data_IF_855236520858
#
_entry.id   IF_855236520858
#
_cell.length_a   1.000
_cell.length_b   1.000
_cell.length_c   1.000
_cell.angle_alpha   90.00
_cell.angle_beta   90.00
_cell.angle_gamma   90.00
#
_symmetry.space_group_name_H-M   'P 1'
#
loop_
_entity.id
_entity.type
_entity.pdbx_description
1 polymer ?
#
# COMPACT_ATOMS: atom_id res chain seq x y z
N UNK A 1 -54.53 53.51 69.57
CA UNK A 1 -53.48 53.25 68.48
C UNK A 1 -51.87 53.74 68.77
N UNK A 2 -51.07 53.11 69.02
CA UNK A 2 -49.47 53.31 69.05
C UNK A 2 -48.68 52.71 68.02
N UNK A 3 -47.31 53.12 67.48
CA UNK A 3 -46.77 53.18 66.23
C UNK A 3 -45.59 52.17 66.27
N UNK A 4 -45.40 51.87 65.05
CA UNK A 4 -44.06 51.24 65.23
C UNK A 4 -43.30 51.82 64.56
N UNK A 5 -41.56 52.05 64.87
CA UNK A 5 -40.71 52.34 64.47
C UNK A 5 -39.97 52.30 63.41
N UNK A 6 -39.12 52.89 62.28
CA UNK A 6 -38.16 52.64 61.49
C UNK A 6 -36.81 52.76 62.10
N UNK A 7 -36.25 51.84 61.06
CA UNK A 7 -34.43 51.64 61.54
C UNK A 7 -33.75 51.33 60.27
N UNK A 8 -33.02 52.02 60.56
CA UNK A 8 -31.88 52.61 59.24
C UNK A 8 -30.75 51.72 59.31
N UNK A 9 -30.70 51.26 58.20
CA UNK A 9 -29.30 50.08 57.50
C UNK A 9 -27.90 51.21 56.95
N UNK A 10 -26.96 50.74 57.96
CA UNK A 10 -26.03 51.07 57.06
C UNK A 10 -25.11 50.40 56.55
N UNK A 11 -24.60 50.95 55.37
CA UNK A 11 -23.70 49.99 54.21
C UNK A 11 -22.44 49.87 54.94
N UNK A 12 -21.69 48.70 55.35
CA UNK A 12 -20.60 48.18 55.71
C UNK A 12 -19.79 47.60 53.92
N UNK A 13 -19.41 48.28 53.05
CA UNK A 13 -18.64 47.64 52.22
C UNK A 13 -17.14 46.79 52.61
N UNK A 14 -17.26 45.29 52.76
CA UNK A 14 -16.54 44.45 52.82
C UNK A 14 -16.00 44.09 51.81
N UNK A 15 -14.42 45.00 51.78
CA UNK A 15 -13.26 44.79 50.63
C UNK A 15 -12.47 43.78 52.14
N UNK A 16 -12.42 42.26 51.46
CA UNK A 16 -11.40 41.39 51.71
C UNK A 16 -9.80 41.54 51.70
N UNK A 17 -9.74 41.94 52.94
CA UNK A 17 -7.90 41.82 53.51
C UNK A 17 -7.26 41.34 53.27
N UNK A 18 -6.60 40.59 52.34
CA UNK A 18 -5.84 39.26 52.81
C UNK A 18 -4.87 39.37 53.40
N UNK A 19 -4.73 38.64 54.90
CA UNK A 19 -3.87 39.06 56.14
C UNK A 19 -2.58 38.99 55.88
N UNK A 20 -2.32 40.20 56.38
CA UNK A 20 -0.94 39.90 56.91
C UNK A 20 -1.25 41.33 57.81
N UNK A 21 -0.33 41.39 59.21
CA UNK A 21 -0.76 42.14 59.64
C UNK A 21 0.77 42.98 59.62
N UNK A 22 0.01 44.31 59.14
CA UNK A 22 0.93 45.52 58.62
C UNK A 22 2.23 45.95 59.73
N UNK A 23 3.18 44.46 59.68
CA UNK A 23 4.48 44.88 60.66
C UNK A 23 5.39 46.05 59.58
N UNK A 24 6.26 46.91 60.30
CA UNK A 24 7.15 47.94 59.23
C UNK A 24 8.08 47.46 59.15
N UNK A 25 8.50 47.13 57.44
CA UNK A 25 9.37 46.67 56.60
C UNK A 25 10.73 47.17 57.18
N UNK A 26 11.70 46.28 57.78
CA UNK A 26 12.57 46.39 58.17
C UNK A 26 13.99 46.11 56.99
N UNK A 27 14.55 47.28 57.11
CA UNK A 27 15.60 46.83 55.79
C UNK A 27 16.40 45.66 55.95
N UNK A 28 16.86 45.08 57.19
CA UNK A 28 17.99 43.74 57.01
C UNK A 28 16.64 42.65 56.56
N UNK A 29 17.92 41.90 56.04
CA UNK A 29 17.55 40.99 55.21
C UNK A 29 18.45 39.74 55.39
N UNK A 30 18.26 39.97 56.47
CA UNK A 30 20.01 38.70 57.24
C UNK A 30 19.63 37.18 57.58
N UNK A 31 19.99 36.63 57.10
CA UNK A 31 18.86 35.02 57.28
C UNK A 31 17.94 34.70 56.75
N UNK A 32 17.21 33.49 56.16
CA UNK A 32 16.07 33.21 55.93
C UNK A 32 15.07 33.34 56.46
N UNK A 33 14.62 33.62 57.78
CA UNK A 33 13.37 34.11 58.54
C UNK A 33 13.56 35.71 58.05
N UNK A 34 14.47 36.01 58.13
CA UNK A 34 14.48 37.66 58.13
C UNK A 34 14.00 38.37 56.15
N UNK A 35 14.62 36.93 55.55
CA UNK A 35 14.19 37.10 54.16
C UNK A 35 12.22 37.22 54.28
N UNK A 36 12.00 36.22 54.40
CA UNK A 36 10.56 35.36 54.52
C UNK A 36 9.44 36.60 55.04
N UNK A 37 10.14 37.84 55.54
CA UNK A 37 9.63 38.42 56.55
C UNK A 37 9.24 39.57 55.91
N UNK A 38 10.46 40.38 55.22
CA UNK A 38 10.70 41.96 54.71
C UNK A 38 11.26 42.00 52.96
N UNK A 39 10.61 40.85 52.65
CA UNK A 39 10.41 40.80 50.97
C UNK A 39 8.92 41.62 51.22
N UNK A 40 9.05 42.66 49.60
CA UNK A 40 7.78 43.16 49.19
C UNK A 40 7.13 41.96 48.46
N UNK A 41 5.87 41.62 48.16
CA UNK A 41 5.41 40.88 47.15
C UNK A 41 4.49 41.38 46.77
N UNK A 42 3.97 42.75 47.05
CA UNK A 42 3.02 43.45 46.88
C UNK A 42 2.58 43.55 45.24
N UNK A 43 3.34 43.98 44.58
CA UNK A 43 3.54 44.28 43.03
C UNK A 43 3.08 42.79 42.13
N UNK A 44 3.61 41.93 43.19
CA UNK A 44 3.69 40.54 42.49
C UNK A 44 2.60 40.03 42.65
N UNK A 45 1.38 40.44 43.80
CA UNK A 45 0.02 40.09 44.16
C UNK A 45 -0.43 40.78 43.58
N UNK A 46 -0.09 42.34 43.31
CA UNK A 46 -1.43 42.78 42.77
C UNK A 46 -1.60 42.95 41.29
N UNK A 47 0.01 42.20 40.52
CA UNK A 47 -0.57 41.90 39.52
C UNK A 47 -0.98 40.39 39.00
N UNK A 48 -1.19 39.32 40.24
CA UNK A 48 -1.60 38.05 40.02
C UNK A 48 -2.95 38.55 40.20
N UNK A 49 -3.24 39.14 41.22
CA UNK A 49 -5.17 39.58 41.53
C UNK A 49 -5.61 40.98 40.29
N UNK A 50 -4.75 41.66 39.69
CA UNK A 50 -5.53 41.74 38.60
C UNK A 50 -5.26 41.52 36.99
N UNK A 51 -4.60 39.93 36.81
CA UNK A 51 -4.78 38.84 35.90
C UNK A 51 -6.22 38.09 36.41
N UNK A 52 -6.53 37.45 37.89
CA UNK A 52 -7.79 36.80 38.26
C UNK A 52 -9.00 37.80 38.00
N UNK A 53 -8.83 39.13 38.21
CA UNK A 53 -10.22 40.16 38.33
C UNK A 53 -10.12 40.11 36.56
N UNK A 54 -9.18 40.11 35.73
CA UNK A 54 -9.53 39.93 34.35
C UNK A 54 -10.17 39.27 33.81
N UNK A 55 -9.60 37.94 34.50
CA UNK A 55 -9.94 36.37 34.08
C UNK A 55 -11.70 36.82 34.75
N UNK A 56 -11.44 37.19 35.66
CA UNK A 56 -13.52 36.69 35.89
C UNK A 56 -14.23 37.66 35.42
N UNK A 57 -13.73 39.03 34.68
CA UNK A 57 -14.03 39.97 34.18
C UNK A 57 -14.21 39.76 32.13
N UNK A 58 -13.67 38.45 32.27
CA UNK A 58 -13.46 37.92 30.76
C UNK A 58 -12.73 38.70 29.79
N UNK A 59 -11.42 39.60 30.16
CA UNK A 59 -10.82 40.20 29.24
C UNK A 59 -9.69 39.68 28.73
N UNK A 60 -9.16 38.48 29.50
CA UNK A 60 -7.98 38.18 29.23
C UNK A 60 -8.54 36.98 29.03
N UNK A 61 -8.30 36.47 27.79
CA UNK A 61 -8.39 35.13 26.97
C UNK A 61 -6.90 34.84 27.59
N UNK A 62 -7.34 33.57 27.99
CA UNK A 62 -6.15 32.77 28.61
C UNK A 62 -4.62 32.83 27.59
N UNK A 63 -3.26 33.50 27.21
CA UNK A 63 -2.70 33.07 26.28
C UNK A 63 -2.59 32.76 24.66
N UNK A 64 -2.49 34.04 24.32
CA UNK A 64 -1.85 33.60 22.77
C UNK A 64 -2.48 33.82 21.56
N UNK A 65 -3.47 34.53 21.29
CA UNK A 65 -4.60 34.34 20.15
C UNK A 65 -5.26 35.88 19.92
N UNK A 66 -5.09 37.20 21.03
CA UNK A 66 -5.31 38.59 20.46
C UNK A 66 -4.52 39.32 20.13
N UNK A 67 -4.31 38.94 18.06
CA UNK A 67 -3.87 39.72 17.41
C UNK A 67 -4.86 40.07 16.25
N UNK A 68 -5.87 39.53 15.98
CA UNK A 68 -7.02 39.63 15.60
C UNK A 68 -8.35 40.04 15.87
N UNK A 69 -7.84 41.29 16.74
CA UNK A 69 -9.19 42.25 17.08
C UNK A 69 -9.41 43.44 16.01
N UNK A 70 -9.31 43.22 14.54
CA UNK A 70 -9.65 43.84 13.77
C UNK A 70 -10.81 43.04 12.49
N UNK A 71 -11.28 42.14 13.23
CA UNK A 71 -12.16 41.24 12.06
C UNK A 71 -13.76 41.63 12.80
N UNK A 72 -14.47 42.13 12.63
CA UNK A 72 -15.81 41.77 12.90
C UNK A 72 -16.65 41.62 13.96
N UNK A 73 -16.75 42.03 15.14
CA UNK A 73 -17.73 41.96 15.96
C UNK A 73 -19.23 41.49 15.88
N UNK A 74 -19.52 40.50 14.78
CA UNK A 74 -20.50 40.06 14.26
C UNK A 74 -21.19 38.51 14.87
N UNK A 75 -19.98 37.50 15.20
CA UNK A 75 -20.26 36.53 15.23
C UNK A 75 -19.16 36.04 16.34
N UNK A 76 -19.22 35.62 17.26
CA UNK A 76 -17.97 35.73 18.33
C UNK A 76 -17.79 34.04 18.16
N UNK A 77 -19.05 32.85 17.18
CA UNK A 77 -18.70 31.70 16.97
C UNK A 77 -18.77 31.76 15.79
N UNK A 78 -17.78 31.05 15.27
CA UNK A 78 -17.62 30.32 13.67
C UNK A 78 -17.45 29.03 13.81
N UNK A 79 -17.77 27.94 12.78
CA UNK A 79 -18.20 26.74 12.90
C UNK A 79 -16.75 26.47 11.69
N UNK A 80 -15.90 25.95 12.88
CA UNK A 80 -14.78 25.46 11.96
C UNK A 80 -14.45 24.12 11.57
N UNK A 81 -14.66 24.15 10.01
CA UNK A 81 -15.23 22.57 9.49
C UNK A 81 -13.52 22.94 8.92
N UNK A 82 -12.89 23.21 9.14
CA UNK A 82 -11.40 22.66 8.88
C UNK A 82 -10.19 23.00 9.81
N UNK A 83 -10.18 21.63 10.38
CA UNK A 83 -9.18 22.22 11.42
C UNK A 83 -7.82 22.88 11.47
N UNK A 84 -7.18 23.31 11.95
CA UNK A 84 -5.88 24.65 11.71
C UNK A 84 -4.57 23.17 11.23
N UNK A 85 -4.70 23.17 9.58
CA UNK A 85 -3.96 22.00 9.04
C UNK A 85 -2.14 22.21 9.68
N UNK A 86 -1.63 23.97 9.60
CA UNK A 86 -0.82 24.59 9.88
C UNK A 86 -0.08 23.75 11.33
N UNK A 87 -0.98 24.05 12.47
CA UNK A 87 -0.71 23.53 13.77
C UNK A 87 -0.43 22.01 13.78
N UNK A 88 -1.62 21.02 12.76
CA UNK A 88 -1.58 19.82 12.45
C UNK A 88 -0.29 19.70 12.39
N UNK A 89 0.32 20.58 11.00
CA UNK A 89 1.85 19.81 10.97
C UNK A 89 2.80 20.42 11.71
N UNK A 90 2.55 21.16 12.48
CA UNK A 90 3.73 21.66 13.78
C UNK A 90 3.67 20.57 14.58
N UNK A 91 2.70 20.04 15.17
CA UNK A 91 2.38 19.33 15.96
C UNK A 91 3.12 17.55 15.49
N UNK A 92 2.95 17.30 14.37
CA UNK A 92 3.52 16.53 13.53
C UNK A 92 4.60 16.68 13.35
N UNK A 93 5.24 17.81 12.99
CA UNK A 93 6.98 17.82 13.10
C UNK A 93 7.48 17.76 14.14
N UNK A 94 6.47 18.13 15.54
CA UNK A 94 7.28 18.12 17.08
C UNK A 94 7.39 16.75 17.45
N UNK A 95 6.15 15.79 16.54
CA UNK A 95 6.50 14.43 17.23
C UNK A 95 7.42 13.76 16.68
N UNK A 96 8.05 13.79 15.24
CA UNK A 96 8.90 13.57 14.57
C UNK A 96 10.48 13.75 15.12
N UNK A 97 10.28 15.11 15.85
CA UNK A 97 11.81 15.57 16.50
C UNK A 97 11.89 15.06 17.89
N UNK A 98 10.93 14.18 18.43
CA UNK A 98 11.20 13.69 19.53
C UNK A 98 11.71 12.61 19.68
N UNK A 99 12.93 12.45 20.71
CA UNK A 99 13.92 10.86 20.89
C UNK A 99 13.11 10.40 21.05
N UNK A 100 13.26 8.95 21.05
CA UNK A 100 12.30 7.08 21.42
C UNK A 100 12.71 8.18 22.79
N UNK A 101 11.60 6.83 23.50
CA UNK A 101 11.75 7.50 24.99
C UNK A 101 12.70 6.76 25.85
N UNK A 102 13.58 5.88 25.23
CA UNK A 102 14.71 5.51 25.42
C UNK A 102 15.96 6.22 25.63
N UNK A 103 16.51 6.99 24.48
CA UNK A 103 17.13 7.91 24.14
C UNK A 103 16.55 8.92 25.13
N UNK A 104 15.68 9.36 24.87
CA UNK A 104 15.20 10.25 26.31
C UNK A 104 15.53 10.76 27.60
N UNK A 105 15.40 9.32 27.60
CA UNK A 105 15.98 9.19 29.73
C UNK A 105 17.41 8.42 29.78
N UNK A 106 18.04 8.38 27.99
CA UNK A 106 19.88 8.16 28.21
C UNK A 106 20.46 9.34 27.80
N UNK A 107 19.17 10.31 27.67
CA UNK A 107 19.77 12.21 27.22
C UNK A 107 19.50 12.53 29.01
N UNK A 108 20.37 12.98 29.44
CA UNK A 108 20.73 14.15 31.00
C UNK A 108 19.05 15.17 30.81
N UNK A 109 18.31 14.04 32.12
CA UNK A 109 17.48 15.23 32.61
C UNK A 109 17.06 16.28 33.22
N UNK A 110 18.59 16.43 33.39
CA UNK A 110 18.68 18.34 34.08
C UNK A 110 19.06 19.01 32.88
N UNK A 111 18.49 19.96 32.92
CA UNK A 111 18.49 21.26 31.99
C UNK A 111 19.88 21.73 32.16
N UNK A 112 20.65 21.77 33.30
CA UNK A 112 21.75 22.08 33.74
C UNK A 112 23.04 20.91 33.03
N UNK A 113 23.74 21.06 32.11
CA UNK A 113 25.14 20.24 31.18
C UNK A 113 26.01 19.95 32.57
N UNK A 114 26.34 18.43 32.16
CA UNK A 114 27.06 17.59 33.11
C UNK A 114 28.62 18.45 33.14
N UNK A 115 28.70 18.33 34.40
CA UNK A 115 30.22 19.25 34.44
C UNK A 115 30.89 18.19 34.64
N UNK A 116 31.62 19.08 33.07
CA UNK A 116 33.11 18.09 32.66
C UNK A 116 34.28 18.05 33.37
N UNK A 117 34.44 17.77 34.56
CA UNK A 117 35.29 17.85 35.14
C UNK A 117 36.78 17.20 34.63
N UNK A 118 38.05 17.58 34.40
CA UNK A 118 38.46 16.60 33.67
C UNK A 118 39.16 15.45 34.84
N UNK A 119 38.74 14.28 34.71
CA UNK A 119 38.85 13.03 35.57
C UNK A 119 40.25 12.47 34.84
N UNK A 120 41.58 13.15 35.50
CA UNK A 120 42.62 12.81 35.44
C UNK A 120 42.90 11.61 36.26
N UNK A 121 42.76 10.64 36.32
CA UNK A 121 42.84 9.07 37.33
C UNK A 121 43.48 8.70 36.05
N UNK A 122 45.30 8.50 36.51
CA UNK A 122 45.97 7.76 36.41
C UNK A 122 46.04 6.31 37.07
N UNK A 123 45.75 5.27 35.71
CA UNK A 123 45.88 4.22 36.01
C UNK A 123 46.41 3.65 34.91
N UNK A 124 47.81 3.19 35.11
CA UNK A 124 48.94 2.44 33.98
C UNK A 124 48.95 1.39 33.74
N UNK A 125 48.76 0.81 32.57
CA UNK A 125 49.80 -0.15 31.82
C UNK A 125 49.68 -0.14 30.42
N UNK A 126 50.85 0.85 30.05
CA UNK A 126 51.06 0.43 28.42
C UNK A 126 50.84 0.99 27.52
N UNK A 127 51.28 2.35 26.84
CA UNK A 127 52.05 3.09 25.30
C UNK A 127 52.08 1.43 24.76
N UNK A 128 51.47 1.82 23.37
CA UNK A 128 51.80 3.13 22.69
C UNK A 128 50.66 2.93 21.04
N UNK A 129 50.33 3.86 20.03
CA UNK A 129 51.18 5.29 19.81
C UNK A 129 50.31 6.18 19.33
N UNK A 130 49.95 7.15 19.52
CA UNK A 130 50.05 8.81 18.91
C UNK A 130 49.16 8.14 17.56
N UNK A 131 47.93 9.19 17.39
CA UNK A 131 47.72 10.05 16.17
C UNK A 131 47.09 9.45 15.00
N UNK A 132 45.96 9.66 15.04
CA UNK A 132 44.63 10.59 13.88
C UNK A 132 43.58 10.25 14.10
N UNK A 133 43.40 11.75 14.53
CA UNK A 133 42.04 12.33 13.78
C UNK A 133 41.74 12.39 12.59
N UNK A 134 40.80 11.82 12.15
CA UNK A 134 40.49 11.30 10.87
C UNK A 134 40.17 9.57 10.58
N UNK A 135 38.90 9.99 10.18
CA UNK A 135 37.73 8.80 9.99
C UNK A 135 37.45 7.91 10.73
N UNK A 136 35.94 7.88 11.22
CA UNK A 136 35.24 6.73 12.17
C UNK A 136 35.61 5.58 11.05
N UNK A 137 37.08 4.44 11.08
CA UNK A 137 36.79 3.29 10.77
C UNK A 137 37.91 3.30 11.76
N UNK A 138 37.52 2.24 12.46
CA UNK A 138 38.38 1.45 13.44
C UNK A 138 39.57 0.59 12.58
N UNK A 139 40.95 0.33 13.46
CA UNK A 139 41.70 -0.18 12.98
C UNK A 139 41.11 -1.74 12.24
N UNK A 140 42.10 -2.07 11.60
CA UNK A 140 41.61 -3.72 10.76
C UNK A 140 41.88 -4.24 11.73
N UNK A 141 42.59 -4.35 12.17
CA UNK A 141 43.04 -5.22 13.78
C UNK A 141 42.00 -5.59 15.07
N UNK A 142 41.43 -4.05 15.34
CA UNK A 142 40.59 -3.97 16.45
C UNK A 142 39.13 -4.35 15.87
N UNK A 143 38.62 -4.35 14.44
CA UNK A 143 37.75 -5.10 13.63
C UNK A 143 37.86 -6.23 13.35
N UNK A 144 38.98 -6.65 13.47
CA UNK A 144 38.62 -8.31 13.63
C UNK A 144 39.09 -8.68 14.67
N UNK A 145 39.45 -8.24 15.99
CA UNK A 145 39.14 -8.37 16.93
C UNK A 145 38.07 -8.50 17.30
N UNK A 146 36.67 -7.58 17.67
CA UNK A 146 35.76 -7.26 17.47
C UNK A 146 34.74 -8.35 17.23
N UNK A 147 34.85 -8.82 15.59
CA UNK A 147 34.42 -9.90 15.33
C UNK A 147 35.07 -11.13 15.67
N UNK A 148 36.09 -11.40 16.49
CA UNK A 148 36.09 -12.92 17.03
C UNK A 148 35.31 -12.98 18.12
N UNK A 149 35.46 -11.47 19.08
CA UNK A 149 34.33 -11.59 20.49
C UNK A 149 32.91 -11.82 19.81
N UNK A 150 32.64 -11.42 18.94
CA UNK A 150 31.38 -11.47 18.18
C UNK A 150 30.67 -12.70 17.35
N UNK A 151 31.88 -13.45 18.06
CA UNK A 151 31.54 -15.09 17.42
C UNK A 151 31.01 -15.16 15.56
N UNK A 152 31.04 -14.28 15.03
CA UNK A 152 30.20 -14.12 13.66
C UNK A 152 30.88 -14.88 12.76
N UNK A 153 30.56 -15.56 11.98
CA UNK A 153 31.45 -16.21 10.75
C UNK A 153 31.96 -15.42 9.27
N UNK A 154 32.69 -15.07 8.79
CA UNK A 154 33.58 -14.65 7.98
C UNK A 154 33.17 -15.17 6.59
N UNK A 155 32.23 -14.74 6.18
CA UNK A 155 31.74 -15.53 4.67
C UNK A 155 32.70 -14.72 3.30
N UNK A 156 33.41 -15.27 3.26
CA UNK A 156 34.46 -14.92 1.71
C UNK A 156 33.66 -14.27 0.59
N UNK A 157 34.72 -13.78 -0.56
CA UNK A 157 34.18 -13.88 -1.79
C UNK A 157 32.71 -14.80 -2.27
N UNK A 158 33.31 -15.95 -2.59
CA UNK A 158 32.69 -16.74 -3.23
C UNK A 158 31.53 -17.23 -2.02
N UNK A 159 31.34 -17.32 -0.93
CA UNK A 159 29.92 -17.26 0.11
C UNK A 159 30.75 -18.54 0.79
N UNK A 160 32.18 -19.05 0.91
CA UNK A 160 32.83 -19.69 1.72
C UNK A 160 33.09 -19.39 2.84
N UNK A 161 32.43 -19.65 4.12
CA UNK A 161 33.12 -19.69 5.66
C UNK A 161 34.29 -19.83 5.68
N UNK A 162 35.25 -19.17 5.83
CA UNK A 162 36.72 -19.22 6.13
C UNK A 162 36.92 -19.43 7.43
N UNK A 163 36.78 -20.58 8.48
CA UNK A 163 37.40 -20.60 9.38
C UNK A 163 38.71 -19.96 9.82
N UNK A 164 38.94 -19.26 11.07
CA UNK A 164 40.50 -18.57 10.97
C UNK A 164 41.24 -20.48 11.69
N UNK A 165 41.98 -20.88 10.50
CA UNK A 165 43.17 -21.72 11.09
C UNK A 165 43.60 -21.47 12.45
N UNK A 166 43.96 -22.22 13.39
CA UNK A 166 44.30 -22.44 14.58
C UNK A 166 45.31 -23.53 14.58
N UNK A 167 46.43 -22.69 14.45
CA UNK A 167 47.67 -23.34 14.51
C UNK A 167 47.70 -24.49 14.84
N UNK A 168 48.27 -25.40 14.18
CA UNK A 168 48.72 -26.94 14.91
C UNK A 168 49.71 -27.14 16.12
N UNK A 169 48.78 -27.96 16.82
CA UNK A 169 49.22 -28.69 18.40
C UNK A 169 48.45 -29.88 18.64
N UNK A 170 49.00 -31.34 18.18
CA UNK A 170 48.85 -32.17 18.35
C UNK A 170 46.86 -32.40 18.91
N UNK A 171 46.64 -33.72 17.97
CA UNK A 171 46.16 -34.94 18.12
C UNK A 171 45.44 -35.30 17.19
N UNK A 172 45.98 -36.45 16.64
CA UNK A 172 45.34 -37.09 15.88
C UNK A 172 44.62 -38.61 16.81
N UNK A 173 43.98 -39.44 16.67
CA UNK A 173 43.34 -40.48 17.34
C UNK A 173 42.64 -40.29 18.59
N UNK A 174 41.23 -40.75 18.50
CA UNK A 174 40.07 -41.40 19.34
C UNK A 174 38.94 -41.54 18.82
N UNK A 175 38.26 -42.00 17.86
CA UNK A 175 37.65 -43.23 18.28
C UNK A 175 36.15 -42.97 18.73
N UNK A 176 35.46 -43.72 18.04
CA UNK A 176 33.36 -43.58 18.24
C UNK A 176 33.39 -44.21 19.44
N UNK A 177 32.22 -44.07 20.04
CA UNK A 177 31.15 -44.08 21.24
C UNK A 177 31.74 -43.94 22.43
N UNK A 178 30.79 -42.46 22.78
CA UNK A 178 30.52 -42.48 24.26
C UNK A 178 29.41 -42.09 24.65
N UNK A 179 28.06 -42.89 25.00
CA UNK A 179 26.96 -42.65 25.55
C UNK A 179 27.03 -41.78 27.04
N UNK A 180 26.98 -40.48 26.88
CA UNK A 180 27.19 -39.73 28.62
C UNK A 180 25.85 -40.48 29.14
N UNK A 181 26.19 -40.85 30.01
CA UNK A 181 25.07 -41.34 31.18
C UNK A 181 25.05 -39.91 32.06
N UNK A 182 23.55 -39.24 31.72
CA UNK A 182 23.73 -37.98 32.32
C UNK A 182 23.43 -38.62 34.20
N UNK A 183 23.89 -37.76 34.76
CA UNK A 183 23.79 -37.71 35.91
C UNK A 183 22.73 -36.70 36.50
N UNK A 184 21.91 -36.75 37.09
CA UNK A 184 20.77 -35.99 37.82
C UNK A 184 20.84 -34.70 38.73
N UNK A 185 22.46 -33.91 38.55
CA UNK A 185 22.48 -33.05 39.41
C UNK A 185 23.44 -31.97 38.96
N UNK A 186 22.77 -30.97 37.63
CA UNK A 186 23.23 -29.98 36.95
C UNK A 186 22.27 -29.04 37.04
N UNK A 187 21.82 -28.21 37.84
CA UNK A 187 21.27 -26.72 37.72
C UNK A 187 20.57 -26.50 37.15
N UNK A 188 19.05 -26.34 37.37
CA UNK A 188 17.55 -25.88 36.61
C UNK A 188 17.73 -24.29 36.43
N UNK A 189 19.07 -23.56 36.89
CA UNK A 189 19.01 -21.99 36.26
C UNK A 189 20.04 -21.58 35.07
N UNK A 190 20.82 -23.14 34.46
CA UNK A 190 21.62 -23.25 33.28
C UNK A 190 21.09 -23.19 32.08
N UNK A 191 19.53 -23.72 32.64
CA UNK A 191 18.88 -24.74 31.37
C UNK A 191 17.61 -23.45 30.67
N UNK A 192 17.58 -22.21 30.71
CA UNK A 192 17.21 -21.28 29.96
C UNK A 192 17.58 -21.06 28.58
N UNK A 193 19.13 -21.11 28.34
CA UNK A 193 19.58 -20.55 26.92
C UNK A 193 20.09 -21.64 26.36
N UNK A 194 20.27 -22.84 26.71
CA UNK A 194 21.09 -23.86 25.63
C UNK A 194 19.95 -25.42 25.84
N UNK A 195 18.73 -25.53 25.62
CA UNK A 195 18.32 -26.65 25.08
C UNK A 195 17.03 -26.31 24.09
N UNK A 196 17.27 -25.88 22.58
CA UNK A 196 16.49 -26.56 21.50
C UNK A 196 17.14 -26.99 20.64
N UNK A 197 17.69 -28.34 21.13
CA UNK A 197 17.33 -29.31 20.12
C UNK A 197 16.00 -30.29 19.82
N UNK A 198 15.11 -29.23 18.75
CA UNK A 198 14.17 -29.32 18.42
C UNK A 198 13.88 -28.41 17.85
N UNK A 199 14.45 -27.96 16.68
CA UNK A 199 14.56 -26.43 15.82
C UNK A 199 13.25 -26.06 15.48
N UNK A 200 11.91 -25.74 16.62
CA UNK A 200 10.67 -24.60 16.25
C UNK A 200 11.39 -23.16 16.26
N UNK A 201 10.86 -22.43 15.06
CA UNK A 201 10.81 -21.15 15.18
C UNK A 201 12.07 -20.11 15.64
N UNK A 202 13.04 -20.37 15.03
CA UNK A 202 14.35 -19.87 14.70
C UNK A 202 14.54 -18.36 14.02
N UNK A 203 13.45 -17.85 13.41
CA UNK A 203 13.43 -16.93 11.84
C UNK A 203 12.10 -16.82 12.01
N UNK A 204 11.91 -15.90 12.31
CA UNK A 204 10.40 -14.83 11.85
C UNK A 204 10.65 -14.74 10.03
N UNK A 205 10.10 -15.00 9.55
CA UNK A 205 10.42 -14.64 7.78
C UNK A 205 10.16 -13.33 7.70
N UNK A 206 11.17 -12.67 7.12
CA UNK A 206 11.23 -10.89 7.40
C UNK A 206 9.78 -10.68 6.10
N UNK A 207 9.61 -11.93 5.36
CA UNK A 207 8.88 -11.53 3.64
C UNK A 207 7.31 -11.63 4.51
N UNK A 208 6.78 -11.18 5.19
CA UNK A 208 5.59 -10.87 5.98
C UNK A 208 5.02 -9.32 5.70
N UNK A 209 5.91 -8.69 6.28
CA UNK A 209 5.51 -7.46 6.95
C UNK A 209 5.21 -6.16 5.79
N UNK A 210 5.62 -6.93 4.37
CA UNK A 210 4.60 -5.69 3.39
C UNK A 210 3.63 -5.50 3.49
N UNK A 211 2.94 -4.67 3.71
CA UNK A 211 1.70 -4.26 3.79
C UNK A 211 0.88 -4.27 2.53
N UNK A 212 -0.58 -5.21 3.10
CA UNK A 212 -0.92 -6.06 1.74
C UNK A 212 -1.66 -4.99 0.70
N UNK A 213 -2.13 -4.10 1.58
CA UNK A 213 -3.11 -2.86 1.23
C UNK A 213 -2.94 -1.60 1.18
N UNK A 214 -3.24 -0.71 0.47
CA UNK A 214 -3.19 0.91 0.86
C UNK A 214 -3.89 1.09 0.93
N UNK A 215 -5.39 0.80 1.17
CA UNK A 215 -6.81 1.70 1.63
C UNK A 215 -6.67 1.01 3.18
N UNK A 216 -7.78 2.07 4.01
CA UNK A 216 -8.04 1.78 5.89
C UNK A 216 -8.87 0.63 5.73
N UNK A 217 -8.87 0.26 7.26
CA UNK A 217 -9.94 -0.47 7.26
C UNK A 217 -11.24 -0.38 6.98
N UNK A 218 -11.63 0.75 7.71
CA UNK A 218 -12.85 1.19 7.24
C UNK A 218 -12.83 2.88 6.46
N UNK A 219 -13.88 3.27 5.84
CA UNK A 219 -13.83 4.52 5.55
C UNK A 219 -14.07 5.53 6.82
N UNK A 220 -13.99 6.78 7.23
CA UNK A 220 -13.94 7.45 7.75
C UNK A 220 -15.69 8.22 7.29
N UNK A 221 -16.42 8.29 8.47
CA UNK A 221 -17.85 8.65 7.84
C UNK A 221 -17.97 10.43 7.88
N UNK A 222 -18.32 10.64 6.99
CA UNK A 222 -18.67 12.28 6.25
C UNK A 222 -19.33 12.71 7.25
N UNK A 223 -19.49 14.18 7.49
CA UNK A 223 -20.13 14.70 8.36
C UNK A 223 -21.66 14.77 7.90
N UNK A 224 -21.46 14.47 6.92
CA UNK A 224 -23.17 13.98 5.98
C UNK A 224 -24.09 13.17 6.68
N UNK A 225 -23.06 11.90 6.89
CA UNK A 225 -23.75 10.65 7.20
C UNK A 225 -24.16 10.82 9.12
N UNK A 226 -23.78 11.51 9.30
CA UNK A 226 -24.28 12.02 10.81
C UNK A 226 -26.08 12.26 11.06
N UNK A 227 -26.33 11.99 12.05
CA UNK A 227 -27.78 11.78 12.54
C UNK A 227 -28.58 13.65 11.83
N UNK A 228 -27.87 14.17 12.68
CA UNK A 228 -28.25 15.78 12.26
C UNK A 228 -27.66 16.55 11.37
N UNK A 229 -27.33 16.55 10.08
CA UNK A 229 -26.36 16.85 9.31
C UNK A 229 -26.48 17.88 8.98
N UNK A 230 -25.64 19.09 8.28
CA UNK A 230 -26.09 20.44 7.94
C UNK A 230 -26.63 19.91 6.49
N UNK A 231 -27.38 20.98 6.21
CA UNK A 231 -28.25 20.98 4.65
C UNK A 231 -27.30 20.88 3.37
N UNK A 232 -26.21 21.69 3.40
CA UNK A 232 -25.00 21.91 2.32
C UNK A 232 -24.34 20.07 2.48
N UNK A 233 -23.84 19.75 3.42
CA UNK A 233 -23.32 18.29 3.33
C UNK A 233 -23.73 17.64 3.38
N UNK A 234 -25.53 17.60 3.77
CA UNK A 234 -26.45 16.07 3.03
C UNK A 234 -26.48 16.26 1.67
N UNK A 235 -26.83 17.21 1.22
CA UNK A 235 -27.10 17.78 -0.40
C UNK A 235 -25.95 17.16 -1.49
N UNK A 236 -24.36 17.20 -0.69
CA UNK A 236 -23.10 16.93 -1.64
C UNK A 236 -23.15 15.53 -1.09
N UNK A 237 -23.93 14.56 -0.16
CA UNK A 237 -23.85 13.17 -0.27
C UNK A 237 -24.47 12.88 -0.78
N UNK A 238 -25.97 13.32 -1.23
CA UNK A 238 -27.08 13.24 -1.78
C UNK A 238 -26.57 13.04 -3.58
N UNK A 239 -26.08 14.63 -3.72
CA UNK A 239 -25.56 14.69 -5.36
C UNK A 239 -24.49 13.80 -5.43
N UNK A 240 -23.87 12.84 -4.83
CA UNK A 240 -22.45 12.02 -4.52
C UNK A 240 -23.33 10.59 -5.01
N UNK A 241 -24.20 10.32 -4.44
CA UNK A 241 -25.29 9.21 -4.55
C UNK A 241 -26.30 8.90 -5.60
N UNK A 242 -26.73 10.23 -6.03
CA UNK A 242 -26.95 10.33 -7.45
C UNK A 242 -26.27 10.17 -8.82
N UNK A 243 -24.98 10.67 -8.47
CA UNK A 243 -23.99 10.22 -9.56
C UNK A 243 -23.70 9.27 -9.67
N UNK A 244 -23.64 8.38 -8.93
CA UNK A 244 -23.41 7.08 -8.61
C UNK A 244 -24.02 6.49 -9.09
N UNK A 245 -25.45 6.08 -9.18
CA UNK A 245 -26.92 5.41 -9.47
C UNK A 245 -26.97 6.10 -10.93
N UNK A 246 -27.15 7.44 -11.38
CA UNK A 246 -27.10 7.94 -12.87
C UNK A 246 -26.15 7.11 -13.18
N UNK A 247 -24.53 6.70 -13.25
CA UNK A 247 -23.85 6.11 -14.12
C UNK A 247 -24.27 4.38 -13.94
N UNK A 248 -24.63 3.39 -12.84
CA UNK A 248 -25.30 2.59 -13.43
C UNK A 248 -26.07 2.13 -13.53
N UNK A 249 -27.26 3.48 -14.04
CA UNK A 249 -28.61 3.48 -14.71
C UNK A 249 -28.15 3.78 -16.17
N UNK A 250 -27.07 4.00 -17.05
CA UNK A 250 -26.50 4.62 -17.94
C UNK A 250 -25.96 3.10 -18.58
N UNK A 251 -25.19 2.24 -17.14
CA UNK A 251 -24.75 1.25 -18.06
C UNK A 251 -25.97 0.37 -18.27
N UNK A 252 -26.56 0.22 -17.24
CA UNK A 252 -27.89 -0.73 -17.43
C UNK A 252 -28.55 -0.51 -18.61
N UNK A 253 -28.99 0.48 -18.94
CA UNK A 253 -29.54 1.43 -20.15
C UNK A 253 -28.87 1.00 -21.55
N UNK A 254 -27.37 1.39 -21.93
CA UNK A 254 -26.60 0.96 -22.90
C UNK A 254 -26.26 -0.62 -22.75
N UNK A 255 -26.68 -1.96 -21.43
CA UNK A 255 -26.62 -2.29 -21.90
C UNK A 255 -27.99 -3.40 -22.30
N UNK A 256 -29.05 -3.24 -21.53
CA UNK A 256 -30.61 -3.31 -22.53
C UNK A 256 -29.85 -3.29 -24.09
N UNK A 257 -30.07 -2.31 -24.26
CA UNK A 257 -30.24 -1.71 -26.21
C UNK A 257 -29.22 -2.63 -26.61
N UNK A 258 -28.05 -2.82 -26.09
CA UNK A 258 -26.85 -3.75 -26.71
C UNK A 258 -27.71 -4.82 -26.80
N UNK A 259 -28.34 -5.81 -25.84
CA UNK A 259 -28.31 -6.65 -25.60
C UNK A 259 -29.85 -7.05 -26.76
N UNK A 260 -30.75 -5.75 -27.08
CA UNK A 260 -31.90 -5.66 -27.95
C UNK A 260 -31.51 -5.80 -29.34
N UNK A 261 -30.50 -5.00 -29.49
CA UNK A 261 -29.69 -5.21 -30.86
C UNK A 261 -28.82 -6.10 -31.26
N UNK A 262 -28.38 -6.79 -30.20
CA UNK A 262 -28.05 -8.36 -30.42
C UNK A 262 -29.20 -9.64 -30.89
N UNK A 263 -30.28 -9.47 -30.27
CA UNK A 263 -31.25 -10.08 -30.17
C UNK A 263 -31.82 -9.77 -31.54
N UNK A 264 -32.08 -8.42 -31.91
CA UNK A 264 -32.75 -8.07 -33.33
C UNK A 264 -31.86 -9.00 -34.77
N UNK A 265 -30.32 -9.03 -34.06
CA UNK A 265 -29.78 -9.35 -35.30
C UNK A 265 -29.95 -11.01 -35.70
N UNK A 266 -29.91 -11.13 -33.82
CA UNK A 266 -30.30 -12.94 -34.15
C UNK A 266 -31.47 -13.34 -34.57
N UNK A 267 -32.02 -12.36 -33.94
CA UNK A 267 -33.64 -12.58 -34.97
C UNK A 267 -33.89 -13.19 -36.50
N UNK A 268 -33.12 -11.85 -36.84
CA UNK A 268 -33.09 -11.47 -38.39
C UNK A 268 -31.96 -12.53 -39.50
N UNK A 269 -31.49 -12.88 -38.86
CA UNK A 269 -29.99 -14.01 -38.70
C UNK A 269 -31.22 -15.13 -38.80
N UNK A 270 -32.25 -15.26 -37.83
CA UNK A 270 -33.10 -16.84 -37.84
C UNK A 270 -33.42 -16.49 -38.90
N UNK A 271 -34.30 -15.66 -39.30
CA UNK A 271 -35.43 -15.53 -40.08
C UNK A 271 -34.78 -15.58 -41.52
N UNK A 272 -33.51 -15.07 -41.48
CA UNK A 272 -32.85 -15.04 -42.97
C UNK A 272 -32.56 -16.77 -43.08
N UNK A 273 -32.34 -17.10 -42.23
CA UNK A 273 -31.83 -18.56 -42.26
C UNK A 273 -33.10 -19.65 -42.38
N UNK A 274 -33.93 -19.50 -42.17
CA UNK A 274 -35.52 -19.89 -42.38
C UNK A 274 -36.44 -19.68 -43.67
N UNK A 275 -36.13 -18.41 -44.59
CA UNK A 275 -36.56 -18.21 -45.60
C UNK A 275 -35.77 -18.81 -46.52
N UNK A 276 -34.61 -19.82 -46.50
CA UNK A 276 -33.65 -19.80 -47.57
C UNK A 276 -33.17 -21.48 -47.34
N UNK A 277 -34.46 -22.42 -47.76
CA UNK A 277 -34.78 -23.63 -47.36
C UNK A 277 -33.09 -24.57 -48.46
N UNK A 278 -32.03 -23.79 -49.26
CA UNK A 278 -31.39 -24.38 -49.93
C UNK A 278 -29.84 -23.92 -49.95
N UNK A 279 -29.55 -23.42 -49.13
CA UNK A 279 -28.86 -22.48 -49.22
C UNK A 279 -27.90 -21.97 -47.33
N UNK A 280 -27.43 -23.58 -46.60
CA UNK A 280 -26.79 -22.37 -45.36
C UNK A 280 -25.39 -21.51 -45.85
N UNK A 281 -25.90 -20.57 -46.19
CA UNK A 281 -24.60 -19.60 -46.44
C UNK A 281 -24.50 -18.66 -44.69
N UNK A 282 -23.70 -19.77 -43.85
CA UNK A 282 -22.81 -18.97 -43.03
C UNK A 282 -22.10 -17.82 -43.47
N UNK A 283 -22.64 -16.55 -43.19
CA UNK A 283 -21.97 -15.12 -43.29
C UNK A 283 -20.29 -15.52 -43.79
N UNK A 284 -19.53 -15.53 -44.93
CA UNK A 284 -18.68 -15.64 -45.33
C UNK A 284 -17.98 -16.73 -45.84
N UNK A 285 -18.26 -18.37 -45.93
CA UNK A 285 -17.50 -19.14 -46.21
C UNK A 285 -18.77 -19.73 -47.29
N UNK A 286 -18.43 -19.66 -48.42
CA UNK A 286 -19.02 -20.38 -49.60
C UNK A 286 -18.49 -21.76 -49.26
N UNK A 287 -18.83 -23.13 -49.17
CA UNK A 287 -18.65 -24.49 -48.88
C UNK A 287 -18.78 -24.81 -50.32
N UNK A 288 -18.29 -24.94 -51.86
CA UNK A 288 -18.64 -25.31 -52.58
C UNK A 288 -18.33 -26.68 -52.24
N UNK A 289 -19.79 -27.52 -52.17
CA UNK A 289 -19.77 -29.12 -51.96
C UNK A 289 -18.95 -29.43 -53.40
N UNK A 290 -18.02 -30.06 -53.11
CA UNK A 290 -16.92 -30.64 -54.18
C UNK A 290 -17.45 -32.05 -54.20
N UNK A 291 -18.60 -32.10 -54.50
CA UNK A 291 -19.10 -33.71 -54.75
C UNK A 291 -20.12 -33.88 -56.27
N UNK A 292 -19.75 -32.88 -57.15
CA UNK A 292 -20.56 -32.79 -57.90
C UNK A 292 -19.67 -32.74 -59.22
N UNK A 293 -18.14 -33.22 -59.84
CA UNK A 293 -17.42 -33.18 -60.93
C UNK A 293 -16.72 -34.13 -61.15
N UNK A 294 -17.28 -35.62 -61.00
CA UNK A 294 -16.14 -36.53 -61.37
C UNK A 294 -16.78 -37.75 -62.18
N UNK A 295 -16.86 -37.68 -63.23
CA UNK A 295 -17.26 -38.58 -64.15
C UNK A 295 -17.73 -37.97 -65.64
N UNK A 296 -16.97 -38.43 -66.76
CA UNK A 296 -17.30 -38.89 -68.15
C UNK A 296 -16.95 -37.13 -69.34
N UNK A 297 -15.56 -36.98 -69.49
CA UNK A 297 -15.58 -38.15 -70.69
C UNK A 297 -15.19 -37.32 -71.67
N UNK A 298 -14.32 -36.90 -72.83
CA UNK A 298 -14.32 -36.41 -74.52
C UNK A 298 -14.81 -35.58 -74.89
N UNK A 299 -14.21 -34.53 -75.50
CA UNK A 299 -13.99 -34.17 -77.23
C UNK A 299 -13.60 -32.65 -77.37
N UNK A 300 -12.94 -32.33 -77.96
CA UNK A 300 -12.00 -31.51 -78.90
C UNK A 300 -12.58 -30.10 -79.01
N UNK A 301 -10.75 -29.71 -78.78
CA UNK A 301 -10.82 -28.28 -79.60
C UNK A 301 -11.24 -27.09 -78.95
N UNK A 302 -10.07 -26.16 -78.33
CA UNK A 302 -9.18 -25.00 -78.69
C UNK A 302 -8.00 -24.54 -78.10
N UNK A 303 -6.78 -24.68 -78.51
CA UNK A 303 -5.99 -23.68 -78.15
C UNK A 303 -5.39 -22.41 -77.31
N UNK A 304 -4.55 -22.94 -76.49
CA UNK A 304 -3.63 -22.19 -76.00
C UNK A 304 -2.65 -22.70 -74.74
N UNK A 305 -1.30 -22.95 -75.81
CA UNK A 305 -0.06 -22.88 -76.06
C UNK A 305 0.60 -23.79 -74.42
N UNK A 306 0.61 -25.04 -73.98
CA UNK A 306 1.61 -25.65 -73.39
C UNK A 306 2.79 -26.31 -73.93
N UNK A 307 3.45 -26.19 -74.98
CA UNK A 307 4.86 -26.85 -74.96
C UNK A 307 5.92 -26.31 -73.98
N UNK A 308 6.61 -27.33 -73.20
CA UNK A 308 8.09 -27.62 -73.16
C UNK A 308 8.30 -28.83 -72.39
N UNK A 309 8.22 -29.87 -72.36
CA UNK A 309 8.89 -31.15 -72.16
C UNK A 309 10.43 -31.48 -72.98
N UNK A 310 11.38 -30.63 -72.28
CA UNK A 310 12.33 -30.55 -72.68
C UNK A 310 13.16 -31.77 -72.02
N UNK A 311 13.36 -32.61 -72.28
CA UNK A 311 14.39 -33.77 -71.52
C UNK A 311 15.57 -33.30 -72.21
N UNK A 312 16.18 -32.68 -71.48
CA UNK A 312 17.68 -32.02 -72.29
C UNK A 312 18.88 -32.81 -72.57
N UNK A 313 19.84 -33.25 -73.43
CA UNK A 313 20.71 -34.34 -73.22
C UNK A 313 21.69 -33.75 -72.49
N UNK A 314 22.53 -35.25 -71.86
CA UNK A 314 23.33 -34.47 -70.93
C UNK A 314 24.53 -33.34 -71.79
N UNK A 315 24.96 -32.54 -70.90
CA UNK A 315 25.86 -31.32 -71.66
C UNK A 315 26.94 -31.82 -71.96
N UNK A 316 27.89 -31.68 -73.36
CA UNK A 316 28.94 -31.99 -73.80
C UNK A 316 29.78 -31.34 -72.94
N UNK A 317 31.06 -32.40 -72.73
CA UNK A 317 32.29 -32.23 -71.67
C UNK A 317 32.72 -30.93 -72.18
N UNK A 318 32.82 -29.76 -71.46
CA UNK A 318 33.78 -28.62 -71.61
C UNK A 318 35.02 -28.71 -71.93
N UNK A 319 35.96 -28.26 -72.47
CA UNK A 319 37.17 -28.11 -73.21
C UNK A 319 37.98 -27.27 -71.66
N UNK A 320 38.92 -27.35 -72.10
CA UNK A 320 39.97 -26.75 -71.23
C UNK A 320 40.02 -25.43 -70.68
N UNK A 321 39.52 -24.65 -72.19
CA UNK A 321 39.51 -23.12 -72.37
C UNK A 321 38.67 -22.73 -71.95
N UNK A 322 37.77 -23.14 -72.22
CA UNK A 322 35.94 -23.03 -71.62
C UNK A 322 36.05 -23.38 -70.25
N UNK A 323 36.80 -24.41 -69.61
CA UNK A 323 37.04 -23.72 -68.19
C UNK A 323 37.26 -23.25 -67.15
N UNK A 324 38.34 -22.71 -67.50
CA UNK A 324 39.55 -21.48 -67.36
C UNK A 324 38.51 -20.21 -67.95
N UNK A 325 38.01 -19.91 -68.73
CA UNK A 325 36.90 -18.88 -69.11
C UNK A 325 35.87 -18.61 -68.08
N UNK A 326 35.05 -19.71 -67.61
CA UNK A 326 34.10 -20.02 -66.67
C UNK A 326 34.72 -19.93 -65.20
N UNK A 327 35.78 -20.15 -64.89
CA UNK A 327 36.56 -19.99 -63.71
C UNK A 327 36.61 -18.42 -63.48
N UNK A 328 37.00 -18.04 -64.52
CA UNK A 328 37.76 -16.52 -64.74
C UNK A 328 35.95 -15.52 -64.25
N UNK A 329 34.67 -15.94 -64.99
CA UNK A 329 33.61 -15.37 -64.98
C UNK A 329 33.16 -15.59 -63.24
N UNK A 330 33.03 -16.87 -63.18
CA UNK A 330 32.80 -17.26 -61.77
C UNK A 330 32.97 -16.35 -59.87
N UNK A 331 34.87 -16.60 -60.68
CA UNK A 331 35.81 -15.35 -59.89
C UNK A 331 35.34 -13.99 -60.24
N UNK A 332 34.99 -13.46 -61.08
CA UNK A 332 34.61 -11.79 -61.39
C UNK A 332 33.17 -11.91 -60.22
N UNK A 333 32.37 -12.39 -60.68
CA UNK A 333 30.62 -13.06 -59.92
C UNK A 333 31.13 -12.56 -58.75
N UNK A 334 31.98 -13.56 -58.11
CA UNK A 334 32.16 -14.07 -56.48
C UNK A 334 33.14 -12.38 -55.95
N UNK A 335 33.74 -11.63 -56.98
CA UNK A 335 34.47 -10.54 -56.39
C UNK A 335 33.48 -9.68 -56.14
N UNK A 336 32.33 -9.37 -57.27
CA UNK A 336 30.97 -8.41 -57.36
C UNK A 336 30.60 -8.68 -56.29
N UNK A 337 30.00 -9.50 -55.79
CA UNK A 337 29.21 -10.00 -54.68
C UNK A 337 29.90 -9.30 -53.49
N UNK A 338 30.86 -10.05 -53.12
CA UNK A 338 31.87 -9.27 -51.99
C UNK A 338 31.67 -7.94 -51.99
N UNK A 339 31.93 -7.35 -53.53
CA UNK A 339 32.13 -6.09 -52.95
C UNK A 339 30.58 -5.27 -52.81
N UNK A 340 29.21 -5.98 -53.20
CA UNK A 340 28.07 -5.45 -53.37
C UNK A 340 27.68 -6.05 -51.73
N UNK A 341 28.47 -6.57 -51.05
CA UNK A 341 27.79 -7.62 -49.60
C UNK A 341 28.93 -6.44 -48.70
N UNK A 342 30.05 -5.76 -48.55
CA UNK A 342 30.64 -4.79 -48.35
C UNK A 342 30.04 -3.63 -48.56
N UNK A 343 29.69 -2.79 -49.46
CA UNK A 343 28.54 -2.22 -49.79
C UNK A 343 27.74 -1.65 -48.38
N UNK A 344 26.70 -3.30 -48.50
CA UNK A 344 25.70 -2.98 -47.84
C UNK A 344 26.12 -3.14 -46.60
N UNK A 345 27.47 -3.55 -45.62
CA UNK A 345 27.34 -3.67 -44.68
C UNK A 345 27.87 -2.09 -44.74
N UNK A 346 28.75 -1.74 -45.16
CA UNK A 346 29.04 -0.32 -44.84
C UNK A 346 27.78 0.73 -45.03
N UNK A 347 26.77 0.48 -45.63
CA UNK A 347 25.65 1.33 -45.80
C UNK A 347 25.00 0.93 -44.06
N UNK A 348 24.57 -0.03 -43.79
CA UNK A 348 23.98 -0.71 -42.53
C UNK A 348 25.27 0.02 -40.92
N UNK A 349 26.67 0.15 -41.02
CA UNK A 349 27.51 0.64 -40.16
C UNK A 349 27.34 2.10 -39.97
N UNK A 350 26.87 2.95 -41.15
CA UNK A 350 27.24 4.53 -41.44
C UNK A 350 25.32 4.90 -40.64
N UNK A 351 24.65 3.72 -40.84
CA UNK A 351 23.14 4.11 -40.06
C UNK A 351 23.31 3.46 -38.85
N UNK A 352 23.69 2.75 -37.98
CA UNK A 352 23.90 2.53 -36.60
C UNK A 352 23.61 3.26 -35.44
N UNK A 353 24.31 4.78 -35.73
CA UNK A 353 24.84 5.59 -34.68
C UNK A 353 23.24 6.11 -34.98
N UNK A 354 22.26 6.26 -35.91
CA UNK A 354 20.66 6.63 -35.90
C UNK A 354 20.37 5.94 -35.66
N UNK A 355 20.57 4.79 -35.79
CA UNK A 355 19.59 3.27 -35.38
C UNK A 355 19.57 3.56 -33.36
N UNK A 356 21.11 3.40 -33.24
CA UNK A 356 21.51 3.46 -31.88
C UNK A 356 20.37 4.45 -31.01
N UNK A 357 20.22 6.28 -31.11
CA UNK A 357 19.47 6.93 -31.51
C UNK A 357 17.84 6.80 -31.36
N UNK A 358 17.55 6.36 -31.79
CA UNK A 358 15.80 6.44 -32.65
C UNK A 358 15.58 4.86 -31.32
N UNK A 359 16.51 3.78 -30.95
CA UNK A 359 16.34 2.63 -30.24
C UNK A 359 15.62 3.10 -28.24
N UNK A 360 17.14 4.08 -28.54
CA UNK A 360 17.12 5.08 -27.12
C UNK A 360 15.96 6.15 -26.73
N UNK A 361 15.74 6.83 -27.43
CA UNK A 361 14.42 7.45 -27.94
C UNK A 361 13.16 6.65 -27.82
N UNK A 362 12.99 5.31 -28.07
CA UNK A 362 11.55 4.69 -28.28
C UNK A 362 11.99 3.73 -26.92
N UNK A 363 12.95 3.33 -26.07
CA UNK A 363 13.06 2.83 -24.47
C UNK A 363 12.71 4.01 -23.47
N UNK A 364 12.89 5.47 -23.78
CA UNK A 364 12.84 6.47 -23.12
C UNK A 364 11.66 6.41 -23.04
N UNK A 365 10.49 6.78 -24.28
CA UNK A 365 8.73 6.57 -24.58
C UNK A 365 8.23 5.20 -23.56
N UNK A 366 9.28 3.76 -23.87
CA UNK A 366 8.84 2.60 -23.16
C UNK A 366 8.59 2.67 -21.55
N UNK A 367 10.04 3.55 -21.15
CA UNK A 367 9.86 3.50 -19.77
C UNK A 367 8.98 4.51 -19.24
N UNK A 368 8.98 5.72 -20.01
CA UNK A 368 8.00 6.72 -19.34
C UNK A 368 6.67 6.48 -19.26
N UNK A 369 6.27 5.63 -20.64
CA UNK A 369 4.60 5.18 -20.32
C UNK A 369 4.37 3.83 -19.66
N UNK A 370 5.76 3.13 -19.01
CA UNK A 370 5.28 2.21 -17.99
C UNK A 370 4.90 2.55 -16.57
N UNK A 371 5.91 3.94 -16.11
CA UNK A 371 6.06 4.61 -15.23
C UNK A 371 4.51 5.37 -15.29
N UNK A 372 4.23 6.17 -16.28
CA UNK A 372 3.02 6.41 -16.09
C UNK A 372 1.43 5.88 -15.58
N UNK A 373 1.72 4.43 -16.37
CA UNK A 373 0.69 3.48 -16.05
C UNK A 373 0.92 2.59 -14.74
N UNK A 374 2.01 2.79 -14.15
CA UNK A 374 2.21 2.34 -12.63
C UNK A 374 1.77 3.65 -11.77
N UNK A 375 2.10 4.69 -12.42
CA UNK A 375 1.73 5.60 -11.19
C UNK A 375 0.03 5.52 -11.43
N UNK A 376 -0.83 5.33 -12.65
CA UNK A 376 -2.38 5.59 -12.33
C UNK A 376 -3.03 4.14 -11.85
N UNK A 377 -1.79 3.58 -11.50
CA UNK A 377 -2.00 1.77 -11.51
C UNK A 377 -1.89 2.21 -9.57
N UNK A 378 -0.75 3.01 -9.17
CA UNK A 378 -1.05 2.86 -7.71
C UNK A 378 -1.78 4.11 -7.06
N UNK A 379 -2.30 5.23 -8.16
CA UNK A 379 -3.16 6.60 -7.59
C UNK A 379 -5.05 5.71 -7.77
N UNK A 380 -4.99 4.41 -9.01
CA UNK A 380 -6.24 3.77 -8.62
C UNK A 380 -6.31 2.72 -7.42
N UNK A 381 -5.43 1.92 -7.04
CA UNK A 381 -5.07 1.30 -6.20
C UNK A 381 -5.25 1.67 -4.36
N UNK A 382 -4.69 3.20 -4.45
CA UNK A 382 -5.33 3.74 -3.29
C UNK A 382 -7.12 4.86 -3.14
N UNK A 383 -7.46 4.45 -3.95
CA UNK A 383 -8.42 5.10 -4.16
C UNK A 383 -10.04 3.80 -4.21
N UNK A 384 -9.51 2.64 -5.18
CA UNK A 384 -10.63 1.77 -4.76
C UNK A 384 -9.71 0.61 -4.22
N UNK A 385 -8.61 0.26 -4.24
CA UNK A 385 -8.15 -1.00 -4.01
C UNK A 385 -8.39 -2.41 -5.05
N UNK A 386 -8.44 -3.03 -4.56
CA UNK A 386 -8.67 -4.20 -5.56
C UNK A 386 -10.07 -4.48 -6.46
N UNK A 387 -10.62 -3.40 -6.34
CA UNK A 387 -11.88 -3.37 -7.27
C UNK A 387 -11.73 -3.31 -8.93
N UNK A 388 -12.47 -4.02 -9.78
CA UNK A 388 -12.50 -4.69 -10.96
C UNK A 388 -11.00 -5.30 -11.13
N UNK A 389 -10.17 -5.69 -9.84
CA UNK A 389 -9.33 -7.04 -10.51
C UNK A 389 -9.53 -8.07 -10.21
N UNK A 390 -9.29 -9.07 -10.60
CA UNK A 390 -9.38 -10.59 -10.45
C UNK A 390 -8.58 -11.05 -9.50
N UNK A 391 -9.39 -12.42 -8.61
CA UNK A 391 -8.59 -12.59 -7.54
C UNK A 391 -8.81 -14.18 -7.83
N UNK A 392 -7.87 -15.14 -8.18
CA UNK A 392 -8.39 -16.76 -8.74
C UNK A 392 -9.22 -15.97 -9.77
N UNK A 393 -10.18 -17.20 -9.39
CA UNK A 393 -11.35 -17.10 -10.57
C UNK A 393 -12.99 -15.79 -10.61
N UNK A 394 -12.73 -15.56 -9.54
CA UNK A 394 -13.85 -14.56 -8.95
C UNK A 394 -13.23 -12.78 -9.21
N UNK A 395 -13.93 -11.97 -9.81
CA UNK A 395 -13.51 -10.96 -10.19
C UNK A 395 -14.04 -10.07 -8.97
N UNK A 396 -13.10 -8.92 -8.27
CA UNK A 396 -13.97 -7.97 -7.70
C UNK A 396 -15.06 -7.26 -8.22
N UNK A 397 -15.79 -7.20 -7.62
CA UNK A 397 -16.78 -6.43 -8.25
C UNK A 397 -16.47 -5.18 -8.19
N UNK A 398 -16.59 -3.80 -9.17
CA UNK A 398 -16.45 -2.52 -8.69
C UNK A 398 -17.51 -1.48 -7.90
N UNK A 399 -18.17 -2.52 -7.64
CA UNK A 399 -19.62 -1.91 -6.94
C UNK A 399 -19.56 -1.64 -5.41
N UNK A 400 -18.31 -2.78 -5.00
CA UNK A 400 -18.00 -2.90 -3.99
C UNK A 400 -17.39 -1.67 -3.47
N UNK A 401 -16.69 -0.68 -4.51
CA UNK A 401 -15.86 0.35 -3.89
C UNK A 401 -16.86 1.46 -3.61
N UNK A 402 -18.41 1.62 -4.68
CA UNK A 402 -19.19 2.60 -4.42
C UNK A 402 -19.97 2.30 -3.60
N UNK A 403 -20.56 1.16 -2.74
CA UNK A 403 -21.37 1.12 -2.19
C UNK A 403 -21.41 1.74 -0.63
N UNK A 404 -20.62 2.10 -0.68
CA UNK A 404 -20.72 3.29 0.48
C UNK A 404 -20.77 4.46 0.20
N UNK A 405 -21.45 4.77 -1.17
CA UNK A 405 -21.44 6.22 -1.80
C UNK A 405 -22.96 5.86 -1.45
N UNK A 406 -23.37 5.00 -1.60
CA UNK A 406 -25.22 4.53 -1.76
C UNK A 406 -25.84 4.47 -0.63
N UNK A 407 -25.32 4.76 0.82
CA UNK A 407 -25.57 4.77 1.88
C UNK A 407 -25.95 5.84 2.39
N UNK A 408 -27.17 6.26 1.93
CA UNK A 408 -27.64 7.88 2.16
C UNK A 408 -29.04 7.67 2.28
N UNK A 409 -29.37 8.37 3.57
CA UNK A 409 -30.54 8.81 4.49
C UNK A 409 -31.30 9.79 3.36
N UNK A 410 -32.75 9.61 2.93
CA UNK A 410 -33.42 10.56 2.19
C UNK A 410 -33.68 11.82 3.26
N UNK A 411 -33.79 13.20 2.89
CA UNK A 411 -34.80 13.77 3.09
C UNK A 411 -36.21 13.72 4.17
N UNK A 412 -37.00 13.05 3.87
CA UNK A 412 -38.00 12.31 4.47
C UNK A 412 -37.53 11.04 5.17
N UNK A 413 -36.37 10.64 5.54
CA UNK A 413 -36.51 9.51 6.45
C UNK A 413 -35.30 10.03 7.45
N UNK A 414 -34.86 11.54 7.35
CA UNK A 414 -34.22 12.32 8.04
C UNK A 414 -35.01 12.90 9.40
N UNK A 415 -34.87 12.42 10.48
CA UNK A 415 -35.64 13.05 11.99
C UNK A 415 -34.57 13.78 12.57
N UNK A 416 -35.78 14.75 13.82
CA UNK A 416 -35.00 15.06 14.61
C UNK A 416 -34.38 14.67 16.28
N UNK A 417 -35.39 13.24 15.98
CA UNK A 417 -35.24 12.94 17.60
C UNK A 417 -34.74 11.38 17.25
N UNK A 418 -33.20 11.05 18.27
CA UNK A 418 -33.16 9.71 18.12
C UNK A 418 -33.66 8.51 18.50
N UNK A 419 -34.77 8.67 18.67
CA UNK A 419 -35.97 7.78 19.23
C UNK A 419 -36.14 7.01 17.71
N UNK A 420 -36.67 8.02 16.96
CA UNK A 420 -37.15 7.51 15.49
C UNK A 420 -35.98 7.38 14.64
N UNK A 421 -34.43 7.51 14.78
CA UNK A 421 -33.82 7.01 13.88
C UNK A 421 -33.59 5.65 13.57
N UNK A 422 -34.09 5.17 12.31
CA UNK A 422 -33.98 4.19 11.87
C UNK A 422 -32.40 3.78 11.60
N UNK A 423 -31.48 2.94 11.77
CA UNK A 423 -30.23 2.73 12.42
C UNK A 423 -29.91 1.92 10.49
N UNK A 424 -29.82 3.31 9.86
CA UNK A 424 -29.03 2.13 8.69
C UNK A 424 -28.36 0.94 8.59
N UNK A 425 -28.77 -0.04 8.18
CA UNK A 425 -27.91 -1.04 8.00
C UNK A 425 -28.10 -2.63 9.17
N UNK A 426 -29.11 -1.86 10.10
CA UNK A 426 -29.45 -3.08 11.29
C UNK A 426 -29.90 -4.28 10.87
N UNK A 427 -31.11 -3.62 9.89
CA UNK A 427 -31.85 -4.44 9.09
C UNK A 427 -31.41 -5.59 8.45
N UNK A 428 -30.27 -5.51 7.83
CA UNK A 428 -29.85 -6.40 6.55
C UNK A 428 -27.89 -6.52 7.24
N UNK A 429 -27.64 -6.57 7.57
CA UNK A 429 -26.29 -6.87 8.06
C UNK A 429 -25.02 -5.67 7.67
N UNK A 430 -25.49 -4.55 7.66
CA UNK A 430 -24.83 -3.63 7.29
C UNK A 430 -23.72 -3.46 7.21
N UNK A 431 -23.22 -3.32 8.63
CA UNK A 431 -21.74 -3.22 9.23
C UNK A 431 -20.59 -4.42 8.84
N UNK A 432 -21.27 -5.36 8.98
CA UNK A 432 -20.55 -6.75 8.39
C UNK A 432 -20.60 -6.97 6.94
N UNK A 433 -21.31 -6.15 5.68
CA UNK A 433 -20.93 -6.03 4.95
C UNK A 433 -19.95 -5.10 4.34
N UNK A 434 -20.21 -3.88 4.89
CA UNK A 434 -18.93 -3.14 4.83
C UNK A 434 -17.74 -3.61 4.91
N UNK A 435 -17.35 -4.33 6.29
CA UNK A 435 -16.19 -4.84 7.08
C UNK A 435 -15.35 -5.94 5.61
N UNK A 436 -16.53 -6.80 4.86
CA UNK A 436 -16.10 -7.76 4.39
C UNK A 436 -15.70 -7.00 3.13
N UNK A 437 -16.79 -6.18 2.60
CA UNK A 437 -16.29 -5.45 1.22
C UNK A 437 -14.38 -5.11 1.20
N UNK A 438 -14.07 -4.04 2.70
CA UNK A 438 -13.20 -3.54 2.54
C UNK A 438 -12.35 -4.44 2.76
N UNK A 439 -12.81 -5.63 3.60
CA UNK A 439 -11.41 -7.23 3.94
C UNK A 439 -11.55 -7.65 2.36
N UNK A 440 -12.15 -7.63 1.27
CA UNK A 440 -11.79 -8.25 -0.10
C UNK A 440 -11.15 -7.04 -1.14
N UNK A 441 -11.52 -5.47 -0.62
CA UNK A 441 -10.98 -4.62 -1.68
C UNK A 441 -8.89 -4.69 -1.31
N UNK A 442 -8.99 -4.62 0.20
CA UNK A 442 -7.63 -5.13 0.68
C UNK A 442 -6.89 -6.02 0.56
N UNK A 443 -7.44 -7.34 -0.11
CA UNK A 443 -7.14 -8.55 -0.49
C UNK A 443 -6.33 -9.46 0.94
N UNK A 444 -7.50 -9.06 2.10
CA UNK A 444 -7.05 -10.02 3.31
C UNK A 444 -7.76 -11.23 2.80
N UNK A 445 -8.71 -11.08 2.04
CA UNK A 445 -9.93 -12.33 1.45
C UNK A 445 -10.31 -12.05 0.06
N UNK A 446 -9.78 -13.25 0.09
CA UNK A 446 -10.14 -13.47 -1.45
C UNK A 446 -12.55 -13.05 -1.78
N UNK A 447 -12.65 -12.59 -3.25
CA UNK A 447 -14.02 -12.73 -3.35
C UNK A 447 -14.46 -14.10 -3.96
N UNK A 448 -15.57 -14.85 -3.17
CA UNK A 448 -15.99 -16.06 -3.05
C UNK A 448 -17.61 -15.61 -3.07
N UNK A 449 -18.08 -16.93 -4.14
CA UNK A 449 -19.78 -16.98 -4.50
C UNK A 449 -20.08 -17.79 -3.19
N UNK A 450 -21.43 -17.61 -3.02
CA UNK A 450 -22.06 -18.85 -1.86
C UNK A 450 -22.32 -20.11 -3.11
N UNK A 451 -21.76 -21.25 -3.16
CA UNK A 451 -22.31 -22.65 -3.36
C UNK A 451 -23.82 -22.79 -2.63
N UNK A 452 -24.56 -22.73 -3.82
CA UNK A 452 -25.60 -23.50 -3.53
C UNK A 452 -25.79 -24.62 -3.23
N UNK A 453 -26.42 -24.77 -2.16
CA UNK A 453 -26.20 -25.78 -0.96
C UNK A 453 -26.18 -27.32 -1.93
N UNK A 454 -27.08 -27.32 -2.66
CA UNK A 454 -27.21 -28.52 -3.83
C UNK A 454 -26.23 -29.21 -4.91
N UNK A 455 -25.14 -28.11 -4.85
CA UNK A 455 -24.24 -27.77 -5.78
C UNK A 455 -22.83 -28.64 -4.86
N UNK A 456 -22.65 -28.93 -3.05
CA UNK A 456 -21.91 -29.01 -2.55
C UNK A 456 -22.51 -30.55 -2.12
N UNK A 457 -23.94 -30.72 -1.72
CA UNK A 457 -24.27 -32.40 -1.27
C UNK A 457 -24.16 -33.30 -2.96
N UNK A 458 -23.51 -33.12 -3.95
CA UNK A 458 -22.37 -34.07 -4.70
C UNK A 458 -22.54 -35.17 -5.24
N UNK A 459 -24.05 -35.27 -5.27
CA UNK A 459 -24.88 -36.81 -5.77
C UNK A 459 -25.12 -36.23 -7.13
N UNK A 460 -23.85 -36.36 -7.91
CA UNK A 460 -23.77 -36.16 -9.37
C UNK A 460 -24.55 -37.25 -10.02
N UNK A 461 -25.10 -38.54 -9.07
CA UNK A 461 -25.98 -39.50 -9.28
C UNK A 461 -26.91 -39.26 -8.44
N UNK A 462 -28.59 -39.21 -8.98
CA UNK A 462 -29.66 -39.14 -7.56
C UNK A 462 -29.05 -40.75 -7.13
N UNK A 463 -29.83 -40.23 -5.81
CA UNK A 463 -29.51 -41.39 -4.66
C UNK A 463 -30.68 -42.61 -4.92
N UNK A 464 -30.44 -43.66 -5.28
CA UNK A 464 -31.30 -44.45 -5.70
C UNK A 464 -32.26 -44.84 -4.66
N UNK A 465 -33.56 -44.20 -4.49
CA UNK A 465 -34.38 -45.27 -3.63
C UNK A 465 -34.62 -46.34 -3.50
N UNK A 466 -34.44 -47.24 -2.74
CA UNK A 466 -34.76 -48.67 -2.51
C UNK A 466 -35.29 -49.04 -1.46
N UNK A 467 -36.98 -49.85 -1.70
CA UNK A 467 -37.30 -49.83 -0.64
C UNK A 467 -36.59 -51.24 0.57
N UNK A 468 -36.67 -50.88 1.66
CA UNK A 468 -35.82 -51.83 2.68
C UNK A 468 -36.82 -53.19 2.09
N UNK A 469 -35.97 -54.58 2.23
CA UNK A 469 -36.55 -56.10 1.83
C UNK A 469 -37.87 -56.34 2.67
N UNK A 470 -37.77 -55.74 4.32
CA UNK A 470 -38.72 -55.97 5.08
C UNK A 470 -40.35 -55.11 4.82
N UNK A 471 -40.48 -53.93 4.45
CA UNK A 471 -41.27 -53.91 3.55
C UNK A 471 -42.02 -54.66 2.45
N UNK A 472 -40.79 -55.03 1.67
CA UNK A 472 -41.37 -55.62 0.48
C UNK A 472 -41.37 -56.80 0.71
N UNK A 473 -41.49 -57.14 1.48
CA UNK A 473 -42.13 -58.70 1.72
C UNK A 473 -42.82 -59.32 2.87
N UNK A 474 -43.34 -58.07 3.31
CA UNK A 474 -44.30 -57.61 4.09
C UNK A 474 -45.84 -58.98 3.29
N UNK A 475 -45.90 -60.17 3.89
CA UNK A 475 -46.96 -61.15 4.06
C UNK A 475 -47.81 -60.75 5.23
#
# INVERSE_FOLDING_TARGET
MPPTRTSAAASSSSSASSGKSASRPQPSRKGKAAWRRNIDLSEVDSHLESKRTAERLGLIDSGAASSSSSSSSAAPFELDTKGDEALGNRLRQKRTKRPLKSLQVLENESAVPAFNGKRSSSSSSSSATSSRKGTGKMSKSEKERLTRLAKRDIKGAFGVVVEPEVQQGQRAMQSVKGTVMRTPEEDAWQRAVQSVEGAAAGATSTSSSTKRSVLPSLSKPTTAQSYNPTAKSHEELLQRAYEAEMKRYAEEQANREYKEKWNAGGAAAAEDSEGAEGAKRWAGMLIDDAEAAQEDEDEEEEEASTSRTNTAAPPQRKTRTQRLKDQRRQEAERQLALKRAQKMQRGIVSQLPSMAKSLKKQEAQRLATREARKATELDRMAAEGLAGRRSGKHLVPQSMAQRDALRVALDEDLTESLRALKAEGADAGGAFRERWDRMVLRGLVEPRVPKGAGRDKGRRRKGREYETHAYKRFE
#
